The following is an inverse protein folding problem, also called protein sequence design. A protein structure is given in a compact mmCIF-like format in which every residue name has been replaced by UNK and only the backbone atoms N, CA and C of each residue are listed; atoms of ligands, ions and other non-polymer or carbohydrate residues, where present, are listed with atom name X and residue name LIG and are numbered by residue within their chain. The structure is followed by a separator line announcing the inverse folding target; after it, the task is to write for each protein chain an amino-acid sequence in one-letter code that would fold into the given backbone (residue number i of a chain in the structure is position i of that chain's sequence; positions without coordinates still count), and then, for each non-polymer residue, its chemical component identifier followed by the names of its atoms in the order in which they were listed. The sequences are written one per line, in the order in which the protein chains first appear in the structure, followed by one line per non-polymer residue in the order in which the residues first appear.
data_IF_127527784209
#
_entry.id   IF_127527784209
#
_cell.length_a   1.000
_cell.length_b   1.000
_cell.length_c   1.000
_cell.angle_alpha   90.00
_cell.angle_beta   90.00
_cell.angle_gamma   90.00
#
_symmetry.space_group_name_H-M   'P 1'
#
loop_
_entity.id
_entity.type
_entity.pdbx_description
1 polymer ?
#
# COMPACT_ATOMS: atom_id res chain seq x y z
N UNK A 1 24.30 -40.27 -43.72
CA UNK A 1 24.93 -39.18 -42.69
C UNK A 1 24.73 -38.10 -41.93
N UNK A 2 25.51 -38.67 -40.33
CA UNK A 2 25.15 -37.74 -39.45
C UNK A 2 26.15 -36.60 -39.24
N UNK A 3 25.96 -35.24 -39.99
CA UNK A 3 27.07 -34.39 -39.44
C UNK A 3 26.83 -33.95 -37.68
N UNK A 4 28.29 -34.76 -37.15
CA UNK A 4 28.24 -34.21 -35.82
C UNK A 4 28.42 -32.84 -36.22
N UNK A 5 28.19 -31.87 -35.86
CA UNK A 5 28.34 -29.84 -36.35
C UNK A 5 29.09 -30.34 -34.90
N UNK A 6 30.46 -29.76 -34.73
CA UNK A 6 31.72 -29.49 -33.91
C UNK A 6 30.64 -27.88 -33.26
N UNK A 7 30.44 -28.34 -32.22
CA UNK A 7 30.06 -26.45 -31.55
C UNK A 7 31.14 -26.18 -30.89
N UNK A 8 31.51 -24.68 -31.42
CA UNK A 8 32.88 -24.06 -30.51
C UNK A 8 32.06 -24.18 -29.08
N UNK A 9 33.20 -24.37 -27.98
CA UNK A 9 33.18 -24.22 -26.52
C UNK A 9 32.84 -23.36 -26.13
N UNK A 10 33.49 -22.31 -27.11
CA UNK A 10 33.39 -20.80 -26.89
C UNK A 10 31.74 -20.31 -26.95
N UNK A 11 31.06 -20.59 -27.85
CA UNK A 11 29.28 -20.82 -27.99
C UNK A 11 28.64 -21.12 -26.20
N UNK A 12 29.19 -22.69 -25.86
CA UNK A 12 28.48 -23.15 -25.00
C UNK A 12 28.65 -22.01 -23.69
N UNK A 13 30.05 -21.39 -23.43
CA UNK A 13 30.03 -21.12 -22.43
C UNK A 13 29.52 -20.09 -22.12
N UNK A 14 29.18 -18.62 -23.66
CA UNK A 14 28.64 -17.81 -23.99
C UNK A 14 27.02 -18.09 -23.37
N UNK A 15 26.36 -19.03 -24.09
CA UNK A 15 25.03 -19.48 -23.66
C UNK A 15 24.72 -19.64 -22.21
N UNK A 16 25.86 -20.38 -21.49
CA UNK A 16 25.70 -20.53 -19.68
C UNK A 16 25.82 -19.19 -19.36
N UNK A 17 26.45 -18.80 -19.79
CA UNK A 17 27.31 -17.05 -18.85
C UNK A 17 25.64 -16.19 -19.03
N UNK A 18 25.14 -15.77 -20.24
CA UNK A 18 24.15 -15.68 -20.25
C UNK A 18 22.73 -15.66 -19.81
N UNK A 19 22.40 -16.98 -19.93
CA UNK A 19 21.60 -17.73 -18.81
C UNK A 19 21.71 -17.26 -17.58
N UNK A 20 22.74 -17.29 -17.10
CA UNK A 20 23.04 -16.96 -15.94
C UNK A 20 22.40 -15.55 -15.28
N UNK A 21 23.21 -14.86 -15.92
CA UNK A 21 23.36 -13.24 -15.67
C UNK A 21 21.22 -13.07 -16.14
N UNK A 22 20.53 -13.83 -17.03
CA UNK A 22 19.02 -13.83 -17.13
C UNK A 22 18.18 -14.29 -15.73
N UNK A 23 18.98 -15.68 -14.98
CA UNK A 23 18.44 -15.74 -13.66
C UNK A 23 18.57 -14.66 -12.83
N UNK A 24 19.95 -13.94 -12.33
CA UNK A 24 20.34 -13.48 -11.24
C UNK A 24 19.27 -12.33 -11.62
N UNK A 25 18.95 -11.52 -12.39
CA UNK A 25 17.87 -10.36 -13.16
C UNK A 25 16.53 -10.35 -12.58
N UNK A 26 16.34 -11.89 -12.86
CA UNK A 26 15.04 -12.18 -12.59
C UNK A 26 15.11 -12.37 -11.20
N UNK A 27 15.80 -12.87 -10.09
CA UNK A 27 15.82 -12.54 -8.80
C UNK A 27 16.18 -11.71 -8.20
N UNK A 28 16.57 -10.51 -8.78
CA UNK A 28 16.77 -9.38 -8.08
C UNK A 28 15.41 -8.48 -8.11
N UNK A 29 14.87 -8.42 -9.52
CA UNK A 29 13.32 -8.08 -9.96
C UNK A 29 12.22 -8.57 -8.44
N UNK A 30 12.38 -9.96 -8.20
CA UNK A 30 11.20 -10.71 -7.85
C UNK A 30 11.69 -10.29 -6.34
N UNK A 31 12.74 -9.97 -6.01
CA UNK A 31 13.06 -9.47 -4.56
C UNK A 31 12.65 -7.47 -4.39
N UNK A 32 13.05 -7.42 -5.04
CA UNK A 32 12.32 -5.94 -5.42
C UNK A 32 11.37 -5.85 -5.48
N UNK A 33 10.23 -6.63 -6.18
CA UNK A 33 8.75 -6.87 -6.49
C UNK A 33 8.15 -7.00 -4.84
N UNK A 34 8.73 -8.14 -3.99
CA UNK A 34 8.18 -8.73 -3.39
C UNK A 34 8.66 -7.32 -2.00
N UNK A 35 9.44 -6.57 -1.96
CA UNK A 35 9.50 -5.29 -1.00
C UNK A 35 9.01 -4.69 -1.34
N UNK A 36 8.56 -4.10 -2.49
CA UNK A 36 6.95 -3.14 -2.86
C UNK A 36 5.92 -3.34 -2.21
N UNK A 37 5.75 -4.73 -2.69
CA UNK A 37 4.86 -5.27 -2.59
C UNK A 37 4.19 -5.18 -0.69
N UNK A 38 5.16 -5.89 -0.23
CA UNK A 38 5.17 -5.87 1.42
C UNK A 38 5.35 -4.14 1.95
N UNK A 39 6.37 -3.01 1.32
CA UNK A 39 5.87 -1.62 2.01
C UNK A 39 4.53 -1.98 1.27
N UNK A 40 3.66 -1.58 0.16
CA UNK A 40 2.43 -1.26 -0.02
C UNK A 40 1.18 -1.95 0.73
N UNK A 41 1.53 -2.94 1.04
CA UNK A 41 0.46 -4.28 1.87
C UNK A 41 0.22 -3.82 3.28
N UNK A 42 1.66 -3.26 3.87
CA UNK A 42 1.96 -3.32 5.07
C UNK A 42 1.45 -1.66 5.17
N UNK A 43 1.36 -1.02 4.79
CA UNK A 43 0.39 0.09 4.55
C UNK A 43 -1.03 0.48 5.04
N UNK A 44 -0.98 -0.07 6.38
CA UNK A 44 -2.25 0.00 7.09
C UNK A 44 -3.13 1.20 6.93
N UNK A 45 -2.27 2.36 6.18
CA UNK A 45 -3.32 2.98 5.95
C UNK A 45 -4.17 3.42 4.83
N UNK A 46 -4.22 2.57 3.57
CA UNK A 46 -5.10 2.36 2.73
C UNK A 46 -6.36 2.30 3.48
N UNK A 47 -6.55 1.11 4.06
CA UNK A 47 -7.98 0.70 4.39
C UNK A 47 -8.42 2.06 5.61
N UNK A 48 -7.38 2.65 6.36
CA UNK A 48 -7.95 3.94 6.96
C UNK A 48 -8.21 5.22 6.25
N UNK A 49 -7.56 5.40 4.52
CA UNK A 49 -7.74 6.31 4.30
C UNK A 49 -9.39 6.46 3.19
N UNK A 50 -9.72 4.93 3.24
CA UNK A 50 -10.79 4.74 1.95
C UNK A 50 -11.85 5.01 2.97
N UNK A 51 -11.76 4.57 4.92
CA UNK A 51 -12.89 4.66 5.55
C UNK A 51 -13.04 6.65 5.93
N UNK A 52 -11.90 7.29 6.26
CA UNK A 52 -11.24 8.53 6.42
C UNK A 52 -12.65 9.66 5.26
N UNK A 53 -12.20 8.93 3.50
CA UNK A 53 -12.87 9.11 2.64
C UNK A 53 -14.84 9.02 2.56
N UNK A 54 -15.20 7.67 3.00
CA UNK A 54 -16.20 7.55 3.41
C UNK A 54 -17.07 8.19 4.17
N UNK A 55 -16.77 8.79 5.20
CA UNK A 55 -17.25 9.32 6.26
C UNK A 55 -17.00 10.74 6.03
N UNK A 56 -15.75 11.23 5.51
CA UNK A 56 -16.17 12.60 4.67
C UNK A 56 -17.08 12.58 3.89
N UNK A 57 -17.20 12.11 2.79
CA UNK A 57 -18.01 11.92 1.63
C UNK A 57 -19.70 11.82 2.37
N UNK A 58 -20.03 10.99 3.42
CA UNK A 58 -21.27 11.11 4.34
C UNK A 58 -21.52 12.14 5.51
N UNK A 59 -20.74 13.09 5.91
CA UNK A 59 -20.96 13.99 6.64
C UNK A 59 -21.24 15.18 5.63
N UNK A 60 -21.01 15.45 4.02
CA UNK A 60 -20.87 16.42 3.38
C UNK A 60 -22.12 15.63 2.75
N UNK A 61 -22.82 14.76 2.58
CA UNK A 61 -23.89 14.51 2.18
C UNK A 61 -25.28 14.61 3.32
N UNK A 62 -25.01 14.49 4.60
CA UNK A 62 -25.76 14.90 5.96
C UNK A 62 -26.32 13.39 6.02
N UNK A 63 -25.64 12.33 5.15
CA UNK A 63 -26.17 10.95 5.78
C UNK A 63 -25.57 10.29 6.94
N UNK A 64 -24.61 11.20 7.72
CA UNK A 64 -24.03 10.48 9.33
C UNK A 64 -24.35 11.80 10.20
N UNK A 65 -25.02 11.41 11.23
CA UNK A 65 -25.56 12.44 12.51
C UNK A 65 -24.03 12.61 13.21
N UNK A 66 -23.79 14.07 13.39
CA UNK A 66 -22.40 14.47 13.97
C UNK A 66 -23.22 14.62 15.56
N UNK A 67 -23.07 14.64 16.41
CA UNK A 67 -21.53 14.13 16.68
C UNK A 67 -21.58 12.25 16.17
N UNK A 68 -20.29 11.67 15.52
CA UNK A 68 -20.36 10.70 15.55
C UNK A 68 -19.16 10.04 16.15
N UNK A 69 -18.89 8.51 16.55
CA UNK A 69 -17.67 7.62 16.96
C UNK A 69 -17.81 6.39 16.73
N UNK A 70 -16.53 6.24 15.98
CA UNK A 70 -16.69 4.57 15.56
C UNK A 70 -14.94 4.39 16.35
N UNK A 71 -15.28 3.39 17.10
CA UNK A 71 -14.08 2.21 17.36
C UNK A 71 -13.87 1.11 16.49
N UNK A 72 -12.72 0.97 16.22
CA UNK A 72 -12.17 0.26 15.64
C UNK A 72 -10.88 -0.56 16.33
N UNK A 73 -10.81 -2.04 16.04
CA UNK A 73 -9.35 -2.38 16.56
C UNK A 73 -8.34 -1.61 16.26
N UNK A 74 -7.79 -1.06 15.41
CA UNK A 74 -6.72 -0.60 15.24
C UNK A 74 -6.82 1.18 15.22
N UNK A 75 -8.08 1.81 15.24
CA UNK A 75 -8.34 3.50 15.55
C UNK A 75 -9.78 3.71 16.27
N UNK A 76 -9.42 4.56 16.94
CA UNK A 76 -10.68 5.75 17.15
C UNK A 76 -10.84 6.68 16.32
N UNK A 77 -12.32 6.77 15.47
CA UNK A 77 -12.43 8.37 14.73
C UNK A 77 -13.65 8.47 15.82
N UNK A 78 -13.52 9.93 15.73
CA UNK A 78 -14.07 11.25 16.43
C UNK A 78 -14.84 11.59 15.54
N UNK A 79 -15.97 12.40 15.41
CA UNK A 79 -16.53 13.52 14.64
C UNK A 79 -17.19 14.20 15.08
N UNK A 80 -16.90 15.92 15.40
CA UNK A 80 -17.36 16.72 16.73
C UNK A 80 -17.06 18.37 15.58
N UNK A 81 -18.33 18.78 15.65
CA UNK A 81 -18.64 19.92 15.11
C UNK A 81 -17.86 21.05 16.29
N UNK A 82 -16.55 21.62 15.48
CA UNK A 82 -16.33 22.57 16.44
C UNK A 82 -16.07 24.02 15.74
N UNK A 83 -16.36 25.30 16.63
CA UNK A 83 -16.29 26.60 16.29
C UNK A 83 -17.61 26.88 14.74
N UNK A 84 -18.29 26.01 14.52
CA UNK A 84 -19.16 26.12 13.16
C UNK A 84 -19.07 25.00 12.22
N UNK A 85 -17.46 24.28 12.08
CA UNK A 85 -17.56 23.28 11.32
C UNK A 85 -16.83 21.79 11.46
N UNK A 86 -17.54 20.87 11.05
CA UNK A 86 -17.14 19.32 10.96
C UNK A 86 -15.63 18.98 11.32
N UNK A 87 -15.36 19.13 12.37
CA UNK A 87 -13.74 18.04 12.39
C UNK A 87 -13.75 16.56 12.99
N UNK A 88 -13.25 16.12 11.53
CA UNK A 88 -12.77 14.54 12.55
C UNK A 88 -11.11 14.52 12.85
N UNK A 89 -11.36 13.55 14.21
CA UNK A 89 -10.06 13.22 15.09
C UNK A 89 -10.06 11.42 14.54
N UNK A 90 -8.80 11.55 14.05
CA UNK A 90 -8.38 10.12 13.94
C UNK A 90 -7.17 9.77 14.97
N UNK A 91 -6.99 8.61 15.70
CA UNK A 91 -6.49 8.11 16.58
C UNK A 91 -6.20 6.64 16.85
N UNK A 92 -4.75 6.46 16.22
CA UNK A 92 -4.09 4.96 16.18
C UNK A 92 -3.92 4.92 17.28
N UNK A 93 -4.68 3.38 18.00
CA UNK A 93 -4.19 2.44 19.14
C UNK A 93 -2.91 2.35 19.07
N UNK A 94 -1.92 1.99 18.18
CA UNK A 94 -0.83 0.93 18.23
C UNK A 94 0.34 2.25 18.44
N UNK A 95 0.06 3.11 17.70
CA UNK A 95 1.05 4.12 17.68
C UNK A 95 0.47 5.45 18.75
N UNK A 96 -0.60 6.00 18.84
CA UNK A 96 -0.91 7.20 19.89
C UNK A 96 -0.75 8.15 18.27
N UNK A 97 -0.69 7.97 17.27
CA UNK A 97 -0.78 9.15 16.26
C UNK A 97 -2.25 9.34 16.04
N UNK A 98 -2.01 11.00 16.35
CA UNK A 98 -3.54 11.42 15.78
C UNK A 98 -3.43 12.04 14.84
N UNK A 99 -4.31 12.18 13.69
CA UNK A 99 -4.53 13.16 12.79
C UNK A 99 -6.05 13.58 12.51
N UNK A 100 -5.74 15.30 12.69
CA UNK A 100 -6.84 15.79 12.76
C UNK A 100 -7.36 16.43 11.53
N UNK A 101 -8.86 16.43 10.80
CA UNK A 101 -8.96 16.54 9.30
C UNK A 101 -10.33 17.21 9.61
N UNK A 102 -9.78 19.05 9.24
CA UNK A 102 -11.37 19.46 9.17
C UNK A 102 -11.87 19.04 7.89
N UNK A 103 -13.19 19.08 7.79
CA UNK A 103 -14.02 18.94 7.02
C UNK A 103 -14.58 19.85 6.33
N UNK A 104 -14.25 20.51 5.35
CA UNK A 104 -14.92 21.90 5.00
C UNK A 104 -15.94 21.28 4.10
N UNK A 105 -16.88 22.30 4.17
CA UNK A 105 -18.30 21.99 3.54
C UNK A 105 -17.83 22.26 2.11
#
# INVERSE_FOLDING_TARGET
MVILKKIRSATLVETMVASVIIVIVFLIASLSLNNIFRGTINSDDATLRNRINELTYFVSNEKVKVPFYEDTPLWDIAIETQEGENVMEVLNKKNRKEIRIKLAE
#
